data_IF_463803734995
#
_entry.id   IF_463803734995
#
_cell.length_a   1.000
_cell.length_b   1.000
_cell.length_c   1.000
_cell.angle_alpha   90.00
_cell.angle_beta   90.00
_cell.angle_gamma   90.00
#
_symmetry.space_group_name_H-M   'P 1'
#
loop_
_entity.id
_entity.type
_entity.pdbx_description
1 polymer ?
#
# COMPACT_ATOMS: atom_id res chain seq x y z
N UNK A 1 3.66 11.00 1.19
CA UNK A 1 2.09 10.28 1.62
C UNK A 1 2.85 8.42 1.27
N UNK A 2 2.44 7.82 2.13
CA UNK A 2 2.08 6.35 1.76
C UNK A 2 1.30 5.65 1.66
N UNK A 3 0.96 4.29 1.08
CA UNK A 3 -0.12 3.55 0.98
C UNK A 3 -0.40 2.73 2.43
N UNK A 4 -1.23 2.55 3.16
CA UNK A 4 -1.40 1.09 3.69
C UNK A 4 -2.16 0.16 3.46
N UNK A 5 -1.42 -1.58 3.12
CA UNK A 5 -2.34 -1.79 2.42
C UNK A 5 -3.02 -3.21 3.36
N UNK A 6 -4.13 -2.71 4.01
CA UNK A 6 -4.27 -4.14 4.73
C UNK A 6 -4.87 -5.44 3.82
N UNK A 7 -4.00 -6.47 4.59
CA UNK A 7 -4.69 -8.05 3.19
C UNK A 7 -4.75 -8.57 4.58
N UNK A 8 -6.13 -9.34 4.04
CA UNK A 8 -6.72 -10.62 5.38
C UNK A 8 -5.89 -11.36 5.41
N UNK A 9 -5.53 -12.23 6.25
CA UNK A 9 -4.56 -13.12 6.46
C UNK A 9 -5.76 -14.50 7.56
N UNK A 10 -6.23 -14.44 7.99
CA UNK A 10 -7.21 -15.24 8.63
C UNK A 10 -8.41 -15.73 8.23
N UNK A 11 -8.88 -17.09 8.92
CA UNK A 11 -10.37 -17.76 7.82
C UNK A 11 -11.16 -17.18 9.16
N UNK A 12 -12.79 -16.54 8.77
CA UNK A 12 -13.24 -16.30 9.65
C UNK A 12 -14.79 -17.08 8.74
N UNK A 13 -15.72 -17.99 9.49
CA UNK A 13 -16.85 -18.73 9.41
C UNK A 13 -17.99 -17.88 8.92
N UNK A 14 -17.93 -16.80 9.77
CA UNK A 14 -19.04 -15.79 10.04
C UNK A 14 -18.46 -14.63 8.72
N UNK A 15 -17.60 -14.76 7.79
CA UNK A 15 -17.51 -13.81 7.07
C UNK A 15 -17.38 -14.93 5.51
N UNK A 16 -18.49 -13.78 4.87
CA UNK A 16 -19.04 -14.82 3.58
C UNK A 16 -17.81 -14.36 2.48
N UNK A 17 -16.49 -15.14 2.11
CA UNK A 17 -15.66 -14.22 0.52
C UNK A 17 -16.59 -14.30 -0.64
N UNK A 18 -16.55 -13.39 -1.75
CA UNK A 18 -17.32 -13.51 -2.74
C UNK A 18 -16.61 -14.60 -3.75
N UNK A 19 -15.31 -14.77 -3.59
CA UNK A 19 -14.41 -15.33 -3.94
C UNK A 19 -14.13 -17.24 -3.54
N UNK A 20 -14.95 -16.90 -2.48
CA UNK A 20 -14.65 -18.33 -1.74
C UNK A 20 -13.52 -18.59 -0.94
N UNK A 21 -12.30 -18.13 -0.81
CA UNK A 21 -10.86 -18.71 0.04
C UNK A 21 -10.65 -17.02 0.06
N UNK A 22 -9.89 -17.58 1.39
CA UNK A 22 -9.02 -16.77 1.41
C UNK A 22 -7.48 -16.48 0.77
N UNK A 23 -7.14 -15.48 0.23
CA UNK A 23 -6.06 -15.44 -1.17
C UNK A 23 -5.28 -14.07 -0.87
N UNK A 24 -4.50 -13.87 -0.15
CA UNK A 24 -3.89 -12.34 0.10
C UNK A 24 -3.76 -12.02 -0.87
N UNK A 25 -2.68 -12.58 -1.80
CA UNK A 25 -2.11 -12.24 -2.79
C UNK A 25 -2.82 -11.78 -3.98
N UNK A 26 -4.07 -12.70 -4.36
CA UNK A 26 -5.29 -11.78 -5.05
C UNK A 26 -5.50 -11.31 -4.83
N UNK A 27 -6.18 -10.73 -3.03
CA UNK A 27 -6.71 -9.37 -2.53
C UNK A 27 -5.91 -8.30 -3.11
N UNK A 28 -4.14 -8.42 -2.56
CA UNK A 28 -3.18 -7.24 -3.10
C UNK A 28 -3.31 -6.83 -4.86
N UNK A 29 -3.28 -7.81 -5.68
CA UNK A 29 -3.70 -7.67 -6.93
C UNK A 29 -4.85 -7.01 -7.42
N UNK A 30 -5.78 -7.50 -6.73
CA UNK A 30 -7.09 -6.99 -6.98
C UNK A 30 -6.87 -5.29 -6.88
N UNK A 31 -6.14 -5.06 -5.24
CA UNK A 31 -6.67 -3.68 -4.85
C UNK A 31 -5.63 -3.04 -5.84
N UNK A 32 -4.45 -3.32 -6.38
CA UNK A 32 -3.90 -2.79 -7.55
C UNK A 32 -4.09 -2.68 -8.74
N UNK A 33 -5.04 -3.53 -9.25
CA UNK A 33 -5.79 -3.11 -10.28
C UNK A 33 -6.74 -1.85 -10.23
N UNK A 34 -7.56 -1.91 -8.76
CA UNK A 34 -8.39 -0.36 -8.63
C UNK A 34 -7.83 0.71 -8.37
N UNK A 35 -6.55 0.50 -8.25
CA UNK A 35 -5.68 1.74 -7.78
C UNK A 35 -5.05 2.19 -9.05
N UNK A 36 -4.47 1.07 -10.18
CA UNK A 36 -4.17 1.50 -11.17
C UNK A 36 -5.40 2.57 -12.01
N UNK A 37 -6.67 1.42 -12.18
CA UNK A 37 -7.56 2.60 -13.03
C UNK A 37 -7.75 3.33 -12.36
N UNK A 38 -7.96 4.00 -11.53
CA UNK A 38 -7.59 5.37 -10.70
C UNK A 38 -6.74 6.11 -11.06
N UNK A 39 -5.47 5.60 -11.45
CA UNK A 39 -4.23 6.58 -11.80
C UNK A 39 -4.11 6.66 -13.43
N UNK A 40 -5.13 5.64 -13.58
CA UNK A 40 -5.37 5.90 -15.17
C UNK A 40 -6.25 7.48 -15.98
N UNK A 41 -7.38 7.11 -14.77
CA UNK A 41 -8.22 8.18 -15.22
C UNK A 41 -7.55 9.81 -14.74
N UNK A 42 -6.88 9.51 -13.76
CA UNK A 42 -6.00 10.98 -13.45
C UNK A 42 -5.13 11.46 -14.99
N UNK A 43 -4.21 10.43 -15.42
CA UNK A 43 -3.90 10.66 -16.66
C UNK A 43 -4.16 11.11 -17.86
N UNK A 44 -5.30 10.04 -18.20
CA UNK A 44 -6.39 10.64 -18.85
C UNK A 44 -6.85 12.46 -19.13
N UNK A 45 -7.42 12.96 -17.50
CA UNK A 45 -7.40 14.06 -18.02
C UNK A 45 -6.70 14.91 -18.03
N UNK A 46 -5.28 14.64 -17.62
CA UNK A 46 -4.02 15.34 -17.30
C UNK A 46 -3.90 15.37 -19.02
N UNK A 47 -3.47 14.41 -19.97
CA UNK A 47 -3.91 14.27 -20.94
C UNK A 47 -4.51 14.89 -22.25
N UNK A 48 -6.05 15.20 -21.99
CA UNK A 48 -6.93 15.86 -22.31
C UNK A 48 -6.81 17.06 -22.47
N UNK A 49 -6.23 17.58 -21.21
CA UNK A 49 -5.65 19.36 -20.52
C UNK A 49 -4.46 19.76 -21.34
N UNK A 50 -3.69 19.18 -21.79
CA UNK A 50 -2.19 19.24 -22.46
C UNK A 50 -1.85 19.14 -23.83
N UNK A 51 -2.80 17.82 -24.42
CA UNK A 51 -3.20 17.86 -25.61
C UNK A 51 -3.45 19.30 -26.54
N UNK A 52 -4.22 20.11 -26.20
CA UNK A 52 -4.60 21.39 -26.35
C UNK A 52 -3.33 22.49 -27.01
N UNK A 53 -2.55 22.65 -25.74
CA UNK A 53 -1.40 23.22 -25.46
C UNK A 53 -0.19 22.28 -26.24
N UNK A 54 -0.35 21.24 -26.25
CA UNK A 54 1.21 20.79 -27.17
C UNK A 54 1.61 20.99 -28.33
N UNK A 55 1.11 21.28 -29.26
CA UNK A 55 0.81 22.02 -30.72
C UNK A 55 2.22 23.15 -30.65
N UNK A 56 1.90 23.83 -29.90
CA UNK A 56 2.37 25.27 -29.49
C UNK A 56 3.54 25.54 -28.64
N UNK A 57 3.57 24.34 -27.78
CA UNK A 57 4.61 24.54 -26.37
C UNK A 57 5.10 23.42 -26.78
N UNK A 58 6.76 23.52 -27.05
CA UNK A 58 7.68 21.98 -26.86
C UNK A 58 7.87 21.33 -25.60
N UNK A 59 7.51 22.11 -23.94
CA UNK A 59 7.32 21.61 -23.07
C UNK A 59 6.09 20.62 -22.91
N UNK A 60 4.84 20.90 -23.48
CA UNK A 60 4.17 20.34 -23.06
C UNK A 60 3.78 19.58 -24.00
N UNK A 61 4.70 19.26 -25.43
CA UNK A 61 4.83 17.74 -26.25
C UNK A 61 5.25 17.10 -25.31
N UNK A 62 6.70 17.55 -24.75
CA UNK A 62 7.69 16.20 -23.88
C UNK A 62 6.97 15.60 -22.99
N UNK A 63 5.91 16.36 -22.05
CA UNK A 63 4.91 16.10 -21.11
C UNK A 63 3.94 15.18 -21.70
N UNK A 64 3.63 15.65 -22.49
CA UNK A 64 2.33 14.83 -23.38
C UNK A 64 2.90 13.00 -23.95
N UNK A 65 4.29 13.33 -24.51
CA UNK A 65 5.02 11.90 -24.45
C UNK A 65 4.85 10.89 -23.43
N UNK A 66 5.44 11.45 -22.26
CA UNK A 66 5.48 11.29 -20.57
C UNK A 66 3.84 10.38 -20.28
N UNK A 67 3.52 11.53 -20.39
CA UNK A 67 1.76 10.69 -20.31
C UNK A 67 1.47 9.71 -20.70
N UNK A 68 1.95 9.54 -22.23
CA UNK A 68 1.48 8.71 -22.91
C UNK A 68 2.16 7.45 -22.70
N UNK A 69 3.42 7.10 -22.37
CA UNK A 69 4.46 5.89 -21.81
C UNK A 69 3.84 6.07 -20.70
N UNK A 70 3.91 6.63 -20.10
CA UNK A 70 3.21 6.33 -18.43
C UNK A 70 1.76 5.34 -18.18
N UNK A 71 0.75 6.02 -18.93
CA UNK A 71 -0.38 5.39 -19.21
C UNK A 71 -0.43 3.78 -19.79
N UNK A 72 0.17 3.96 -20.86
CA UNK A 72 0.89 2.59 -21.39
C UNK A 72 1.48 1.28 -19.97
N UNK A 73 2.21 1.99 -19.65
CA UNK A 73 2.80 1.48 -18.31
C UNK A 73 1.89 0.60 -17.03
N UNK A 74 0.94 1.74 -16.54
CA UNK A 74 0.09 1.31 -16.13
C UNK A 74 -1.31 0.28 -17.02
N UNK A 75 -1.79 0.45 -17.80
CA UNK A 75 -2.33 -0.26 -18.46
C UNK A 75 -1.65 -1.70 -18.89
N UNK A 76 -0.85 -1.88 -18.81
CA UNK A 76 0.24 -3.16 -19.34
C UNK A 76 0.16 -4.07 -17.48
N UNK A 77 -0.63 -2.99 -16.69
CA UNK A 77 -0.68 -3.69 -15.30
C UNK A 77 0.63 -3.42 -14.08
N UNK A 78 1.04 -2.50 -14.78
CA UNK A 78 2.58 -2.03 -13.53
C UNK A 78 2.49 -1.00 -12.86
N UNK A 79 2.42 -1.01 -11.45
CA UNK A 79 2.42 0.37 -10.55
C UNK A 79 3.67 1.67 -10.92
N UNK A 80 2.98 2.55 -10.98
CA UNK A 80 3.39 4.08 -11.40
C UNK A 80 4.61 3.97 -10.94
N UNK A 81 5.34 3.64 -9.41
CA UNK A 81 6.34 3.62 -8.98
C UNK A 81 8.03 3.08 -9.31
N UNK A 82 7.15 1.76 -10.06
CA UNK A 82 8.17 0.81 -11.21
C UNK A 82 8.73 1.52 -12.45
N UNK A 83 8.29 2.75 -12.31
CA UNK A 83 8.52 3.40 -14.07
C UNK A 83 9.69 4.25 -13.34
N UNK A 84 11.16 3.96 -14.03
CA UNK A 84 11.66 4.71 -13.84
C UNK A 84 12.31 6.11 -15.52
N UNK A 85 12.68 6.80 -14.48
CA UNK A 85 13.72 8.13 -15.36
C UNK A 85 14.32 8.66 -14.77
N UNK A 86 15.56 9.09 -15.75
CA UNK A 86 16.92 9.86 -15.22
C UNK A 86 16.22 11.45 -15.60
N UNK A 87 15.22 11.76 -16.54
CA UNK A 87 15.06 13.13 -16.75
C UNK A 87 14.25 13.97 -15.54
N UNK A 88 15.40 15.04 -15.08
CA UNK A 88 14.66 15.69 -14.36
C UNK A 88 13.30 16.40 -14.93
N UNK A 89 12.78 17.17 -15.93
CA UNK A 89 11.59 17.51 -16.16
C UNK A 89 10.51 16.55 -15.25
N UNK A 90 10.67 14.83 -16.17
CA UNK A 90 9.53 13.76 -16.28
C UNK A 90 9.63 13.59 -14.33
N UNK A 91 11.01 13.51 -13.64
CA UNK A 91 10.91 13.36 -12.03
C UNK A 91 9.64 14.22 -11.45
N UNK A 92 9.83 15.72 -11.86
CA UNK A 92 8.91 16.89 -11.70
C UNK A 92 7.76 16.34 -11.57
N UNK A 93 7.41 16.15 -13.20
CA UNK A 93 5.93 15.64 -13.52
C UNK A 93 5.33 14.83 -13.20
N UNK A 94 6.23 13.69 -12.46
CA UNK A 94 5.76 12.52 -11.52
C UNK A 94 5.39 12.68 -10.28
N UNK A 95 6.26 13.31 -9.74
CA UNK A 95 5.52 14.25 -8.22
C UNK A 95 4.34 14.78 -8.63
N UNK A 96 3.95 15.76 -9.65
CA UNK A 96 2.60 16.52 -9.79
C UNK A 96 1.61 15.53 -10.12
N UNK A 97 1.72 14.76 -10.31
CA UNK A 97 0.64 13.63 -10.60
C UNK A 97 -0.07 13.29 -9.20
N UNK A 98 0.97 12.97 -8.48
CA UNK A 98 0.04 12.59 -7.69
C UNK A 98 -0.66 11.41 -7.50
N UNK A 99 0.57 10.17 -7.88
CA UNK A 99 -0.37 8.83 -8.63
C UNK A 99 -0.26 8.20 -7.30
N UNK A 100 -1.18 7.12 -6.88
CA UNK A 100 -1.86 6.22 -5.97
C UNK A 100 -0.43 5.12 -6.02
N UNK A 101 -0.38 4.62 -7.27
CA UNK A 101 0.62 3.82 -7.40
C UNK A 101 2.11 3.83 -7.57
N UNK A 102 2.35 5.49 -7.40
CA UNK A 102 3.89 5.80 -7.38
C UNK A 102 4.18 6.13 -5.76
N UNK A 103 3.20 5.83 -5.01
CA UNK A 103 3.33 5.93 -3.46
C UNK A 103 4.05 4.80 -2.57
N UNK A 104 5.16 4.61 -2.16
CA UNK A 104 5.67 3.57 -1.44
C UNK A 104 4.54 2.70 -0.62
N UNK A 105 4.57 1.66 -0.40
CA UNK A 105 3.16 1.09 0.40
C UNK A 105 3.81 -0.17 1.33
N UNK A 106 3.30 0.27 2.26
CA UNK A 106 3.37 -0.84 3.85
C UNK A 106 1.96 -1.94 3.59
N UNK A 107 2.37 -3.23 4.04
CA UNK A 107 1.53 -4.11 3.76
C UNK A 107 1.03 -4.48 5.42
N UNK A 108 -0.66 -4.55 5.79
CA UNK A 108 -0.91 -4.83 7.50
C UNK A 108 -1.42 -6.26 6.78
N UNK A 109 -0.99 -7.16 7.81
CA UNK A 109 -1.14 -8.51 7.55
C UNK A 109 -2.20 -8.65 8.72
N UNK A 110 -3.52 -8.68 8.78
CA UNK A 110 -4.41 -8.38 9.15
C UNK A 110 -4.71 -10.18 9.84
N UNK A 111 -4.23 -10.66 11.14
CA UNK A 111 -4.33 -11.74 12.01
C UNK A 111 -5.37 -12.02 12.57
N UNK A 112 -5.86 -13.09 13.21
CA UNK A 112 -6.14 -13.56 14.46
C UNK A 112 -5.44 -13.21 15.42
N UNK A 113 -5.99 -13.48 16.63
CA UNK A 113 -5.01 -13.12 18.09
C UNK A 113 -3.80 -14.13 18.28
N UNK A 114 -4.17 -15.15 17.83
CA UNK A 114 -3.56 -16.54 18.16
C UNK A 114 -1.97 -16.26 17.29
N UNK A 115 -2.09 -15.11 16.36
CA UNK A 115 -0.98 -15.23 15.83
C UNK A 115 -0.02 -13.92 15.96
N UNK A 116 -0.64 -13.77 16.56
CA UNK A 116 0.05 -12.27 17.59
C UNK A 116 1.49 -12.65 17.96
N UNK A 117 1.32 -13.76 18.72
CA UNK A 117 2.10 -13.82 20.01
C UNK A 117 3.86 -14.42 19.35
N UNK A 118 3.33 -14.95 17.61
CA UNK A 118 5.01 -15.40 17.02
C UNK A 118 5.42 -14.53 15.38
N UNK A 119 4.38 -13.57 15.90
CA UNK A 119 4.47 -12.23 14.88
C UNK A 119 4.20 -12.68 13.33
N UNK A 120 3.05 -13.38 13.31
CA UNK A 120 2.42 -14.19 12.11
C UNK A 120 3.57 -15.52 11.84
N UNK A 121 4.75 -16.04 12.18
CA UNK A 121 5.56 -16.84 11.68
C UNK A 121 5.16 -18.08 11.09
N UNK A 122 4.23 -18.97 11.75
CA UNK A 122 3.57 -20.07 11.23
C UNK A 122 2.14 -19.77 10.55
N UNK A 123 1.55 -18.57 10.29
CA UNK A 123 0.29 -18.49 8.99
C UNK A 123 1.20 -18.20 8.10
N UNK A 124 0.73 -19.04 7.08
CA UNK A 124 1.09 -19.23 5.82
C UNK A 124 0.40 -18.16 5.21
N UNK A 125 -0.61 -17.56 5.27
CA UNK A 125 -1.18 -16.97 4.60
C UNK A 125 0.01 -15.34 4.67
N UNK A 126 0.56 -15.15 5.93
CA UNK A 126 1.33 -14.18 6.21
C UNK A 126 2.87 -13.98 5.26
N UNK A 127 3.07 -15.53 5.91
CA UNK A 127 4.31 -15.91 4.41
C UNK A 127 4.03 -15.43 3.43
N UNK A 128 3.19 -15.56 2.46
CA UNK A 128 2.87 -15.43 1.02
C UNK A 128 2.68 -13.89 0.90
N UNK A 129 2.41 -12.95 1.45
CA UNK A 129 2.27 -11.46 1.84
C UNK A 129 3.98 -11.20 2.05
N UNK A 130 4.43 -11.58 3.03
CA UNK A 130 5.68 -11.57 3.27
C UNK A 130 6.75 -11.58 1.86
N UNK A 131 6.77 -12.70 1.31
CA UNK A 131 7.22 -12.72 0.01
C UNK A 131 6.58 -11.98 -1.24
N UNK A 132 5.55 -11.52 -1.56
CA UNK A 132 4.72 -10.74 -2.60
C UNK A 132 6.22 -8.86 -1.76
N UNK A 133 6.13 -8.60 -0.79
CA UNK A 133 6.35 -7.75 -0.40
C UNK A 133 7.60 -7.32 -0.32
N UNK A 134 8.44 -8.67 -0.46
CA UNK A 134 9.68 -8.39 -0.62
C UNK A 134 10.18 -8.09 -2.22
N UNK A 135 9.67 -8.78 -2.93
CA UNK A 135 9.65 -8.62 -4.14
C UNK A 135 9.58 -7.40 -4.89
N UNK A 136 8.85 -6.61 -3.81
CA UNK A 136 8.76 -5.06 -4.06
C UNK A 136 9.39 -3.91 -3.27
N UNK A 137 10.21 -5.00 -2.47
CA UNK A 137 10.85 -4.20 -1.20
C UNK A 137 10.07 -3.24 -0.22
N UNK A 138 8.64 -3.68 0.11
CA UNK A 138 8.19 -3.53 1.38
C UNK A 138 7.95 -4.07 2.06
N UNK A 139 7.70 -3.41 3.14
CA UNK A 139 7.70 -3.85 4.47
C UNK A 139 6.60 -4.56 4.81
N UNK A 140 6.10 -5.25 5.50
CA UNK A 140 5.00 -5.90 6.46
C UNK A 140 5.23 -6.04 7.48
N UNK A 141 3.48 -5.98 8.15
CA UNK A 141 3.81 -5.46 10.04
C UNK A 141 2.27 -6.49 9.69
N UNK A 142 2.17 -7.41 10.88
CA UNK A 142 1.37 -8.44 11.57
C UNK A 142 0.46 -7.52 12.48
N UNK A 143 -0.83 -7.31 12.19
CA UNK A 143 -2.06 -6.73 13.33
C UNK A 143 -2.92 -7.61 13.53
N UNK A 144 -3.76 -7.31 14.41
CA UNK A 144 -4.78 -8.07 14.73
C UNK A 144 -5.98 -6.67 14.53
N UNK A 145 -6.82 -6.57 14.04
CA UNK A 145 -7.63 -5.51 13.89
C UNK A 145 -8.94 -5.96 15.29
N UNK A 146 -9.25 -6.78 15.50
CA UNK A 146 -10.35 -6.83 17.02
C UNK A 146 -8.98 -6.66 17.90
N UNK A 147 -7.96 -7.23 17.72
CA UNK A 147 -7.04 -6.82 19.42
C UNK A 147 -6.60 -5.31 19.28
N UNK A 148 -6.78 -4.56 17.99
CA UNK A 148 -6.59 -2.80 18.06
C UNK A 148 -7.79 -2.01 18.26
N UNK A 149 -9.00 -2.67 18.27
CA UNK A 149 -10.23 -1.79 18.47
C UNK A 149 -10.25 -2.50 19.94
N UNK A 150 -9.97 -3.53 20.66
CA UNK A 150 -10.40 -3.46 22.12
C UNK A 150 -8.71 -2.54 23.00
N UNK A 151 -7.75 -2.47 22.33
CA UNK A 151 -7.01 -1.64 22.94
C UNK A 151 -7.24 -0.21 23.11
N UNK A 152 -7.81 0.36 21.71
CA UNK A 152 -8.34 1.43 21.45
C UNK A 152 -9.63 2.04 22.37
N UNK A 153 -10.32 1.10 22.83
CA UNK A 153 -10.95 1.23 24.19
C UNK A 153 -10.51 1.77 25.77
N UNK A 154 -9.24 1.06 25.85
CA UNK A 154 -8.62 0.97 27.06
C UNK A 154 -7.62 2.77 27.39
N UNK A 155 -7.11 2.58 28.81
CA UNK A 155 -6.47 3.81 29.18
C UNK A 155 -5.26 3.22 29.25
N UNK A 156 -4.07 4.05 29.29
CA UNK A 156 -2.75 3.94 28.96
C UNK A 156 -2.41 2.63 29.47
N UNK A 157 -2.58 2.76 31.02
CA UNK A 157 -1.91 1.79 32.23
C UNK A 157 -2.80 0.52 31.87
N UNK A 158 -4.36 0.39 31.53
CA UNK A 158 -4.38 -1.56 30.73
C UNK A 158 -4.19 -1.37 29.84
N UNK A 159 -4.15 -0.78 29.12
CA UNK A 159 -3.11 -1.02 27.53
C UNK A 159 -2.28 -1.54 27.72
N UNK A 160 -0.98 -1.11 28.29
CA UNK A 160 0.39 -1.95 28.91
C UNK A 160 0.32 -2.79 29.24
N UNK A 161 -0.63 -3.14 30.72
CA UNK A 161 -0.83 -4.64 30.47
C UNK A 161 -1.65 -5.47 30.02
N UNK A 162 -2.44 -4.83 29.35
CA UNK A 162 -2.76 -6.00 28.05
C UNK A 162 -1.87 -6.51 26.84
N UNK A 163 -0.93 -5.73 26.80
CA UNK A 163 -0.04 -5.98 25.77
C UNK A 163 1.06 -7.11 26.43
N UNK A 164 1.03 -6.86 28.12
CA UNK A 164 2.43 -7.62 28.46
C UNK A 164 1.62 -8.75 28.08
N UNK A 165 0.56 -8.95 28.62
CA UNK A 165 0.00 -10.33 28.52
C UNK A 165 -0.20 -11.11 27.21
N UNK A 166 -0.28 -10.65 26.37
CA UNK A 166 -0.25 -10.93 24.97
C UNK A 166 1.35 -11.37 24.73
N UNK A 167 2.09 -10.52 25.29
CA UNK A 167 3.57 -10.84 25.02
C UNK A 167 4.26 -9.92 23.64
N UNK A 168 3.66 -9.05 24.10
CA UNK A 168 3.94 -7.82 23.70
C UNK A 168 4.20 -6.47 23.96
N UNK A 169 5.27 -5.76 23.42
CA UNK A 169 5.86 -4.71 23.77
C UNK A 169 5.40 -3.35 23.23
N UNK A 170 4.38 -3.42 22.07
CA UNK A 170 3.73 -2.33 21.41
C UNK A 170 2.73 -2.77 20.83
N UNK A 171 1.78 -2.21 20.30
CA UNK A 171 0.47 -2.56 19.39
C UNK A 171 0.61 -2.65 18.11
N UNK A 172 0.63 -3.82 17.11
CA UNK A 172 0.73 -3.52 15.51
C UNK A 172 0.16 -1.90 14.86
N UNK A 173 -0.82 -1.61 15.66
CA UNK A 173 -0.79 -0.26 14.97
C UNK A 173 0.27 0.95 14.99
N UNK A 174 0.94 0.73 16.62
CA UNK A 174 1.93 1.86 16.65
C UNK A 174 3.01 1.28 16.10
N UNK A 175 3.86 0.23 15.78
CA UNK A 175 4.73 -0.42 14.91
C UNK A 175 4.56 0.49 13.26
N UNK A 176 3.30 0.07 13.13
CA UNK A 176 2.75 0.71 11.53
C UNK A 176 3.00 2.07 11.39
N UNK A 177 2.49 2.42 12.42
CA UNK A 177 2.55 4.23 12.38
C UNK A 177 3.95 4.57 12.16
N UNK A 178 5.11 3.93 13.57
CA UNK A 178 6.65 4.30 13.33
C UNK A 178 6.87 4.11 11.98
N UNK A 179 6.67 3.03 11.48
CA UNK A 179 7.60 2.87 9.98
C UNK A 179 7.14 3.46 8.65
N UNK A 180 5.68 4.25 9.08
CA UNK A 180 5.49 4.91 8.28
C UNK A 180 5.63 6.33 8.30
N UNK A 181 6.22 6.65 9.25
CA UNK A 181 6.72 8.03 9.47
C UNK A 181 8.39 7.83 8.87
N UNK A 182 9.17 7.00 9.49
CA UNK A 182 10.73 6.30 8.77
C UNK A 182 10.61 6.04 7.28
N UNK A 183 9.49 5.52 6.73
CA UNK A 183 9.56 5.76 5.24
C UNK A 183 8.90 6.87 4.28
N UNK A 184 8.77 8.17 5.75
CA UNK A 184 7.81 9.44 4.88
C UNK A 184 9.46 10.35 5.30
N UNK A 185 10.78 9.69 5.95
CA UNK A 185 11.69 10.71 6.29
C UNK A 185 10.92 11.96 7.42
N UNK A 186 10.03 11.24 7.83
CA UNK A 186 9.27 12.42 9.11
C UNK A 186 10.37 11.86 10.83
N UNK A 187 10.20 12.94 11.64
CA UNK A 187 10.75 12.86 12.91
C UNK A 187 9.85 12.06 13.51
N UNK A 188 9.74 11.14 14.29
CA UNK A 188 8.64 11.04 15.46
C UNK A 188 8.92 11.65 16.89
#
# INVERSE_FOLDING_TARGET
DAVVHVVRCFEDPNVIHVDGSVDPVRDIETINLELIFSDIEILERRIAKTVRGARNDKTLAKELELLNRLKEHLEAGNLAITYQTDDEDEQKWLAEYNLLTAKPVIFAANVSEDDLADDGASNQYVQEVREHAKEQHSEVFVICAQIEQEIAELEEDEKKMFLEDLGLSESGLEKLIKASYRLLGLIS
#
